data_IF_781150121428
#
_entry.id   IF_781150121428
#
_cell.length_a   1.000
_cell.length_b   1.000
_cell.length_c   1.000
_cell.angle_alpha   90.00
_cell.angle_beta   90.00
_cell.angle_gamma   90.00
#
_symmetry.space_group_name_H-M   'P 1'
#
loop_
_entity.id
_entity.type
_entity.pdbx_description
1 polymer ?
#
# COMPACT_ATOMS: atom_id res chain seq x y z
N UNK A 1 -8.33 -18.15 -4.54
CA UNK A 1 -8.19 -16.67 -3.20
C UNK A 1 -6.93 -16.36 -3.61
N UNK A 2 -6.37 -14.89 -3.59
CA UNK A 2 -5.37 -14.37 -3.19
C UNK A 2 -5.20 -13.53 -2.06
N UNK A 3 -4.34 -13.19 -0.93
CA UNK A 3 -4.56 -12.34 -0.24
C UNK A 3 -2.96 -11.84 -0.12
N UNK A 4 -3.57 -10.50 -0.57
CA UNK A 4 -2.70 -8.96 -1.07
C UNK A 4 -2.49 -8.37 0.35
N UNK A 5 -1.58 -7.58 0.59
CA UNK A 5 -1.37 -6.74 1.65
C UNK A 5 -1.16 -5.74 1.34
N UNK A 6 -1.84 -4.34 1.59
CA UNK A 6 -1.46 -2.84 1.30
C UNK A 6 -1.15 -2.34 2.76
N UNK A 7 -0.34 -1.49 2.80
CA UNK A 7 0.73 -0.29 3.56
C UNK A 7 0.40 0.96 3.02
N UNK A 8 -0.26 1.52 3.94
CA UNK A 8 -0.14 2.95 3.43
C UNK A 8 0.30 3.79 4.76
N UNK A 9 0.68 4.93 4.62
CA UNK A 9 0.87 6.11 5.66
C UNK A 9 0.57 7.45 4.58
N UNK A 10 0.49 8.19 5.51
CA UNK A 10 0.27 9.59 5.72
C UNK A 10 1.60 10.37 5.85
N UNK A 11 1.79 11.78 4.92
CA UNK A 11 2.65 12.71 4.84
C UNK A 11 2.74 13.21 6.44
N UNK A 12 3.49 13.25 7.28
CA UNK A 12 3.69 13.61 7.94
C UNK A 12 5.30 14.17 8.85
N UNK A 13 5.29 14.95 9.78
CA UNK A 13 6.67 15.55 10.36
C UNK A 13 7.94 14.69 10.83
N UNK A 14 7.48 13.05 10.91
CA UNK A 14 8.44 12.16 10.97
C UNK A 14 9.72 11.97 10.31
N UNK A 15 11.23 11.65 11.12
CA UNK A 15 12.22 11.30 10.06
C UNK A 15 11.83 10.08 8.69
N UNK A 16 12.68 10.51 7.58
CA UNK A 16 12.51 9.01 6.74
C UNK A 16 12.98 7.69 7.46
N UNK A 17 13.54 7.62 8.53
CA UNK A 17 14.29 5.91 9.13
C UNK A 17 12.84 5.66 10.01
N UNK A 18 12.47 6.74 10.76
CA UNK A 18 11.40 6.60 11.38
C UNK A 18 10.07 6.29 10.65
N UNK A 19 9.46 6.78 9.96
CA UNK A 19 8.71 6.55 8.79
C UNK A 19 9.10 5.11 7.88
N UNK A 20 10.41 4.62 7.54
CA UNK A 20 10.80 3.15 7.22
C UNK A 20 11.01 2.14 7.96
N UNK A 21 10.72 2.38 9.28
CA UNK A 21 10.52 1.35 10.41
C UNK A 21 9.11 1.33 10.79
N UNK A 22 8.49 2.10 10.60
CA UNK A 22 6.60 2.06 10.83
C UNK A 22 6.08 1.37 9.62
N UNK A 23 6.63 1.78 8.63
CA UNK A 23 6.33 0.43 7.39
C UNK A 23 6.79 -0.21 7.10
N UNK A 24 7.99 -0.58 8.07
CA UNK A 24 8.48 -2.17 7.98
C UNK A 24 7.80 -2.55 8.48
N UNK A 25 7.24 -2.45 10.06
CA UNK A 25 6.55 -3.00 11.23
C UNK A 25 4.95 -3.27 10.40
N UNK A 26 4.27 -2.33 9.37
CA UNK A 26 3.21 -2.97 9.16
C UNK A 26 3.63 -4.00 7.93
N UNK A 27 4.46 -3.99 6.98
CA UNK A 27 4.91 -5.11 6.23
C UNK A 27 4.81 -6.76 6.55
N UNK A 28 5.82 -6.69 8.26
CA UNK A 28 6.12 -7.48 8.96
C UNK A 28 4.89 -7.68 9.36
N UNK A 29 4.11 -7.34 9.63
CA UNK A 29 2.80 -8.14 10.37
C UNK A 29 1.84 -8.25 9.40
N UNK A 30 1.21 -7.80 8.10
CA UNK A 30 0.74 -8.34 6.92
C UNK A 30 1.22 -9.58 6.64
N UNK A 31 2.91 -9.93 6.52
CA UNK A 31 3.38 -11.28 6.09
C UNK A 31 2.80 -12.44 7.50
N UNK A 32 3.31 -11.83 8.60
CA UNK A 32 3.26 -13.00 9.75
C UNK A 32 1.94 -13.01 10.03
N UNK A 33 1.12 -11.88 10.12
CA UNK A 33 -0.16 -12.16 10.91
C UNK A 33 -1.21 -12.38 9.77
N UNK A 34 -1.25 -11.35 8.89
CA UNK A 34 -2.25 -11.87 7.70
C UNK A 34 -2.32 -12.53 6.06
N UNK A 35 -1.13 -13.57 7.17
CA UNK A 35 -0.75 -14.07 5.72
C UNK A 35 -0.32 -13.44 4.22
N UNK A 36 -0.06 -12.55 4.20
CA UNK A 36 -0.17 -11.84 2.80
C UNK A 36 0.84 -12.43 1.53
N UNK A 37 -0.10 -12.75 0.52
CA UNK A 37 0.93 -13.81 -0.52
C UNK A 37 2.14 -12.12 -1.26
N UNK A 38 1.32 -11.19 -1.20
CA UNK A 38 1.83 -10.08 -1.94
C UNK A 38 2.02 -8.58 -1.41
N UNK A 39 2.95 -8.07 -0.76
CA UNK A 39 2.77 -6.69 0.38
C UNK A 39 2.84 -5.47 -1.05
N UNK A 40 2.17 -4.27 -1.19
CA UNK A 40 2.30 -3.70 -1.95
C UNK A 40 1.94 -2.05 -0.79
N UNK A 41 3.35 -0.90 -0.79
CA UNK A 41 3.11 0.08 0.04
C UNK A 41 2.88 1.16 -0.86
N UNK A 42 2.63 2.24 -0.26
CA UNK A 42 2.26 3.69 -0.39
C UNK A 42 2.67 4.45 0.89
N UNK A 43 4.47 4.84 0.90
CA UNK A 43 5.06 5.37 2.10
C UNK A 43 4.58 6.91 2.65
N UNK A 44 3.97 8.01 1.06
CA UNK A 44 3.88 8.90 1.45
C UNK A 44 2.84 9.36 0.59
N UNK A 45 1.13 9.49 1.22
CA UNK A 45 0.20 9.59 -0.04
C UNK A 45 -1.26 10.13 1.26
N UNK A 46 -1.55 11.05 0.57
CA UNK A 46 -2.91 11.58 1.08
C UNK A 46 -4.18 10.67 1.13
N UNK A 47 -5.02 10.80 2.19
CA UNK A 47 -5.97 9.50 2.25
C UNK A 47 -7.20 9.76 0.92
N UNK A 48 -7.50 10.85 0.60
CA UNK A 48 -8.59 11.86 -0.26
C UNK A 48 -7.61 11.28 -1.81
N UNK A 49 -6.59 11.57 -1.78
CA UNK A 49 -5.91 11.02 -3.36
C UNK A 49 -6.53 10.08 -4.11
N UNK A 50 -6.55 9.79 -5.08
CA UNK A 50 -6.76 8.72 -6.10
C UNK A 50 -6.01 7.77 -6.20
N UNK A 51 -6.46 6.30 -5.55
CA UNK A 51 -5.13 5.83 -5.52
C UNK A 51 -4.44 5.55 -6.75
N UNK A 52 -4.85 5.82 -7.90
CA UNK A 52 -3.66 5.85 -9.04
C UNK A 52 -2.71 6.69 -9.19
N UNK A 53 -2.76 8.31 -8.06
CA UNK A 53 -2.48 8.91 -8.15
C UNK A 53 -1.37 8.88 -7.45
N UNK A 54 -1.32 8.01 -5.72
CA UNK A 54 -0.51 7.97 -5.00
C UNK A 54 0.76 7.46 -5.75
N UNK A 55 1.62 8.49 -4.88
CA UNK A 55 3.17 8.29 -4.67
C UNK A 55 3.90 8.29 -5.95
N UNK A 56 3.49 8.95 -6.78
CA UNK A 56 3.78 9.73 -7.98
C UNK A 56 4.43 11.41 -7.69
N UNK A 57 5.93 11.36 -7.79
CA UNK A 57 6.94 10.43 -8.09
C UNK A 57 7.29 9.34 -7.22
N UNK A 58 7.26 8.42 -7.39
CA UNK A 58 8.14 7.22 -6.62
C UNK A 58 9.18 7.33 -5.49
N UNK A 59 9.10 7.56 -4.68
CA UNK A 59 9.80 7.89 -3.69
C UNK A 59 10.88 6.82 -3.80
N UNK A 60 12.02 6.34 -4.60
CA UNK A 60 12.90 5.23 -4.31
C UNK A 60 14.08 5.33 -3.02
N UNK A 61 14.25 6.15 -2.40
CA UNK A 61 14.97 6.64 -1.29
C UNK A 61 14.91 5.65 -0.55
N UNK A 62 12.97 5.66 0.10
CA UNK A 62 12.59 5.01 1.39
C UNK A 62 12.04 3.86 0.72
N UNK A 63 11.73 3.22 -0.90
CA UNK A 63 11.43 2.16 -1.03
C UNK A 63 12.91 1.17 -0.78
N UNK A 64 14.05 1.53 -1.42
CA UNK A 64 14.90 0.48 -0.77
C UNK A 64 16.02 0.62 0.15
N UNK A 65 14.68 1.33 1.09
CA UNK A 65 14.80 0.91 2.77
C UNK A 65 13.98 -0.29 3.64
N UNK A 66 13.04 -0.96 2.18
CA UNK A 66 12.48 -1.59 2.88
C UNK A 66 12.54 -2.95 2.52
N UNK A 67 12.24 -3.77 3.26
CA UNK A 67 12.34 -5.66 3.25
C UNK A 67 10.69 -5.77 2.95
N UNK A 68 10.95 -7.05 1.72
CA UNK A 68 9.32 -8.27 1.86
C UNK A 68 8.30 -7.35 1.06
N UNK A 69 8.79 -6.00 0.21
CA UNK A 69 7.49 -5.60 -0.40
C UNK A 69 7.68 -6.19 -1.68
N UNK A 70 6.79 -6.15 -2.43
CA UNK A 70 6.30 -6.78 -3.90
C UNK A 70 6.12 -5.72 -4.71
N UNK A 71 6.05 -4.22 -4.35
CA UNK A 71 5.91 -3.08 -5.12
C UNK A 71 5.10 -2.16 -4.96
N UNK A 72 4.66 -0.86 -5.04
CA UNK A 72 4.24 0.33 -5.23
C UNK A 72 2.61 0.08 -5.10
N UNK A 73 1.72 0.84 -5.33
CA UNK A 73 0.41 1.50 -5.36
C UNK A 73 0.27 0.63 -7.00
N UNK A 74 0.88 1.57 -8.14
CA UNK A 74 0.77 1.06 -9.11
C UNK A 74 1.41 -0.62 -9.64
N UNK A 75 2.45 -0.90 -9.06
CA UNK A 75 2.36 -2.18 -9.11
C UNK A 75 1.18 -3.25 -8.84
N UNK A 76 0.56 -2.42 -7.37
CA UNK A 76 -0.60 -3.38 -7.37
C UNK A 76 -1.97 -3.38 -8.30
N UNK A 77 -2.12 -1.61 -8.43
CA UNK A 77 -3.46 -1.48 -9.58
C UNK A 77 -3.11 -2.72 -10.69
N UNK A 78 -1.27 -2.44 -11.65
CA UNK A 78 -1.44 -3.54 -12.65
C UNK A 78 -1.38 -5.15 -12.30
N UNK A 79 -1.24 -5.48 -10.88
CA UNK A 79 -1.72 -6.86 -10.38
C UNK A 79 -2.70 -7.23 -10.42
N UNK A 80 -3.79 -5.92 -10.01
CA UNK A 80 -5.37 -6.60 -9.59
C UNK A 80 -5.85 -5.96 -11.34
N UNK A 81 -5.22 -5.22 -12.22
CA UNK A 81 -6.33 -5.50 -13.79
C UNK A 81 -6.13 -6.62 -14.84
N UNK A 82 -4.40 -7.48 -14.12
CA UNK A 82 -4.11 -8.61 -14.98
C UNK A 82 -4.25 -10.05 -14.24
N UNK A 83 -5.00 -9.84 -13.24
CA UNK A 83 -5.64 -11.27 -12.38
C UNK A 83 -6.83 -11.55 -12.06
N UNK A 84 -7.19 -12.35 -13.06
CA UNK A 84 -8.75 -13.44 -13.05
C UNK A 84 -9.10 -14.32 -11.79
N UNK A 85 -8.08 -13.85 -10.44
CA UNK A 85 -8.51 -14.84 -9.62
C UNK A 85 -9.25 -13.71 -7.99
N UNK A 86 -9.94 -14.27 -7.46
CA UNK A 86 -10.91 -13.46 -6.49
C UNK A 86 -9.50 -13.09 -5.54
N UNK A 87 -9.74 -11.71 -5.25
CA UNK A 87 -8.36 -11.11 -4.33
C UNK A 87 -9.39 -10.78 -2.88
N UNK A 88 -8.14 -10.88 -1.93
CA UNK A 88 -8.82 -10.42 -1.02
C UNK A 88 -7.41 -10.00 -0.42
N UNK A 89 -8.17 -8.01 -0.34
CA UNK A 89 -6.82 -6.97 0.17
C UNK A 89 -6.82 -6.52 1.26
N UNK A 90 -6.11 -6.49 2.35
CA UNK A 90 -5.63 -6.57 3.71
C UNK A 90 -5.27 -4.96 4.09
N UNK A 91 -5.35 -4.28 4.26
CA UNK A 91 -5.08 -2.79 4.27
C UNK A 91 -4.50 -2.22 5.58
N UNK A 92 -2.93 -2.03 6.03
CA UNK A 92 -2.53 -1.23 7.19
C UNK A 92 -2.93 0.25 6.61
N UNK A 93 -3.09 1.01 7.11
CA UNK A 93 -3.62 2.73 7.63
C UNK A 93 -4.44 3.25 8.52
N UNK A 94 -4.01 4.59 8.80
CA UNK A 94 -4.43 5.63 10.00
C UNK A 94 -5.93 5.46 9.64
N UNK A 95 -5.94 6.28 8.05
CA UNK A 95 -7.29 6.59 7.77
C UNK A 95 -7.90 5.85 6.99
N UNK A 96 -8.23 4.29 6.80
CA UNK A 96 -8.72 3.38 5.64
C UNK A 96 -7.68 3.50 4.43
N UNK A 97 -7.97 2.83 3.67
CA UNK A 97 -8.17 2.51 2.07
C UNK A 97 -8.39 3.74 1.54
N UNK A 98 -9.11 4.40 1.56
CA UNK A 98 -9.63 5.48 0.85
C UNK A 98 -10.41 6.35 1.57
N UNK A 99 -10.28 7.78 2.11
CA UNK A 99 -11.47 8.53 2.24
C UNK A 99 -12.23 9.23 0.67
N UNK A 100 -11.88 8.77 -0.11
CA UNK A 100 -12.71 9.22 -1.59
C UNK A 100 -13.88 8.05 -1.71
N UNK A 101 -15.02 7.86 -1.47
CA UNK A 101 -15.64 7.25 -1.73
C UNK A 101 -15.77 6.96 -3.07
N UNK A 102 -15.63 7.96 -4.45
CA UNK A 102 -16.24 8.44 -5.45
C UNK A 102 -14.81 7.29 -6.65
N UNK A 103 -13.52 7.17 -5.79
CA UNK A 103 -12.38 6.47 -6.13
C UNK A 103 -12.61 5.01 -5.53
N UNK A 104 -12.78 4.67 -4.37
CA UNK A 104 -13.23 3.47 -4.25
C UNK A 104 -14.11 2.95 -4.96
N UNK A 105 -15.25 3.33 -5.43
CA UNK A 105 -16.00 3.21 -6.49
C UNK A 105 -15.89 2.54 -7.50
N UNK A 106 -14.66 3.47 -8.01
CA UNK A 106 -13.89 3.02 -9.15
C UNK A 106 -12.98 2.27 -9.11
N UNK A 107 -12.31 1.51 -7.91
CA UNK A 107 -11.03 0.96 -7.70
C UNK A 107 -12.27 -0.66 -7.21
N UNK A 108 -13.18 -0.77 -7.14
CA UNK A 108 -14.33 -2.10 -6.57
C UNK A 108 -14.98 -2.40 -7.93
N UNK A 109 -15.25 -1.46 -9.52
CA UNK A 109 -15.18 -2.04 -10.52
C UNK A 109 -14.28 -2.85 -11.49
#
# INVERSE_FOLDING_TARGET
>A
MTIIGYVRKSPGKESTDARASCLQNMVDKLRQRSFASKVFISPVSVSNEPLAERDQPRNQKLLKQLKGIDGTTQDMLQFLNETDQEVCLVCIDYAGLTTNVEDLTKFLR
#
